data_IF_114607264153
#
_entry.id   IF_114607264153
#
_cell.length_a   1.000
_cell.length_b   1.000
_cell.length_c   1.000
_cell.angle_alpha   90.00
_cell.angle_beta   90.00
_cell.angle_gamma   90.00
#
_symmetry.space_group_name_H-M   'P 1'
#
loop_
_entity.id
_entity.type
_entity.pdbx_description
1 polymer ?
#
# COMPACT_ATOMS: atom_id res chain seq x y z
N UNK A 1 66.17 46.13 -18.67
CA UNK A 1 64.81 45.49 -19.48
C UNK A 1 64.86 44.01 -19.78
N UNK A 2 63.32 43.83 -19.52
CA UNK A 2 63.36 42.02 -19.75
C UNK A 2 63.94 41.15 -18.84
N UNK A 3 62.39 40.74 -17.83
CA UNK A 3 62.34 40.00 -17.54
C UNK A 3 62.58 38.38 -17.74
N UNK A 4 63.23 37.70 -16.89
CA UNK A 4 62.77 36.22 -17.42
C UNK A 4 62.23 35.38 -15.75
N UNK A 5 61.43 35.13 -15.25
CA UNK A 5 61.53 34.17 -14.00
C UNK A 5 61.72 32.50 -14.88
N UNK A 6 62.88 31.73 -13.82
CA UNK A 6 62.20 30.48 -14.22
C UNK A 6 62.11 29.89 -12.71
N UNK A 7 61.49 28.92 -12.38
CA UNK A 7 60.23 28.46 -11.23
C UNK A 7 61.56 27.85 -10.23
N UNK A 8 61.37 27.98 -9.05
CA UNK A 8 61.84 26.96 -8.15
C UNK A 8 61.50 25.71 -7.64
N UNK A 9 61.94 24.83 -7.74
CA UNK A 9 61.51 23.76 -6.80
C UNK A 9 60.47 23.59 -5.74
N UNK A 10 59.74 22.61 -5.24
CA UNK A 10 59.47 21.86 -3.61
C UNK A 10 59.23 21.25 -3.62
N UNK A 11 59.47 19.86 -3.38
CA UNK A 11 58.56 18.76 -2.66
C UNK A 11 58.08 19.23 -1.22
N UNK A 12 57.54 19.30 -1.26
CA UNK A 12 56.31 18.98 -0.18
C UNK A 12 56.05 17.73 0.63
N UNK A 13 56.39 17.55 1.70
CA UNK A 13 56.02 16.16 2.64
C UNK A 13 54.32 16.29 3.10
N UNK A 14 53.91 14.96 2.91
CA UNK A 14 52.85 14.12 4.17
C UNK A 14 51.80 15.11 4.46
N UNK A 15 50.78 13.90 4.85
CA UNK A 15 49.79 13.86 6.19
C UNK A 15 48.88 14.25 5.26
N UNK A 16 48.22 13.12 4.92
CA UNK A 16 46.53 13.25 4.56
C UNK A 16 46.04 12.04 5.20
N UNK A 17 45.77 11.70 6.48
CA UNK A 17 45.05 10.74 7.44
C UNK A 17 43.72 10.48 6.03
N UNK A 18 44.01 9.14 6.08
CA UNK A 18 42.22 8.33 5.86
C UNK A 18 41.63 7.75 6.19
N UNK A 19 40.56 9.35 6.79
CA UNK A 19 39.22 8.85 7.45
C UNK A 19 38.70 8.38 6.50
N UNK A 20 38.44 6.81 6.90
CA UNK A 20 37.38 6.11 5.96
C UNK A 20 35.97 6.42 6.96
N UNK A 21 35.24 7.01 5.98
CA UNK A 21 33.65 6.96 6.18
C UNK A 21 32.94 6.07 5.98
N UNK A 22 32.78 5.14 6.66
CA UNK A 22 32.37 3.85 6.91
C UNK A 22 30.49 4.41 6.71
N UNK A 23 30.43 4.63 5.11
CA UNK A 23 28.57 4.50 4.75
C UNK A 23 27.80 3.51 5.38
N UNK A 24 26.98 3.49 5.95
CA UNK A 24 26.30 2.55 7.03
C UNK A 24 25.16 2.78 5.92
N UNK A 25 24.95 1.90 5.14
CA UNK A 25 23.73 1.67 3.95
C UNK A 25 22.87 1.46 4.69
N UNK A 26 21.87 2.46 5.11
CA UNK A 26 20.89 1.71 6.19
C UNK A 26 19.82 1.27 4.85
N UNK A 27 19.49 0.37 4.67
CA UNK A 27 17.75 0.06 3.23
C UNK A 27 16.46 0.59 4.19
N UNK A 28 16.20 2.32 3.74
CA UNK A 28 15.43 2.75 3.50
C UNK A 28 14.24 0.99 3.55
N UNK A 29 13.81 0.47 4.10
CA UNK A 29 12.45 0.48 4.05
C UNK A 29 11.32 0.92 3.54
N UNK A 30 10.65 0.86 2.31
CA UNK A 30 9.42 1.92 1.97
C UNK A 30 8.53 1.49 3.26
N UNK A 31 8.36 2.85 3.41
CA UNK A 31 6.78 2.94 4.58
C UNK A 31 5.83 2.28 3.62
N UNK A 32 4.51 1.31 4.59
CA UNK A 32 3.43 0.97 3.39
C UNK A 32 2.64 1.78 3.26
N UNK A 33 2.13 2.12 1.99
CA UNK A 33 1.03 2.60 1.72
C UNK A 33 -0.07 2.66 2.47
N UNK A 34 -0.56 3.99 3.28
CA UNK A 34 -1.94 3.76 3.81
C UNK A 34 -3.25 3.70 3.52
N UNK A 35 -3.48 2.89 3.64
CA UNK A 35 -5.39 3.18 2.72
C UNK A 35 -6.78 3.70 3.81
N UNK A 36 -6.17 4.06 5.07
CA UNK A 36 -7.19 4.06 6.30
C UNK A 36 -8.24 5.45 6.10
N UNK A 37 -7.56 6.45 5.13
CA UNK A 37 -8.73 7.70 4.94
C UNK A 37 -9.65 7.09 3.76
N UNK A 38 -9.32 6.08 3.04
CA UNK A 38 -10.34 5.45 1.72
C UNK A 38 -11.06 4.52 2.29
N UNK A 39 -10.80 3.99 3.12
CA UNK A 39 -12.26 3.23 3.97
C UNK A 39 -12.72 3.88 5.22
N UNK A 40 -13.21 5.33 4.82
CA UNK A 40 -14.09 5.81 5.26
C UNK A 40 -15.35 5.40 5.68
N UNK A 41 -16.07 4.85 4.33
CA UNK A 41 -17.18 4.42 3.70
C UNK A 41 -18.23 5.75 2.59
N UNK A 42 -17.18 6.67 2.04
CA UNK A 42 -18.29 7.85 1.82
C UNK A 42 -17.51 8.03 -0.12
N UNK A 43 -16.65 6.47 -0.45
CA UNK A 43 -16.66 6.40 -1.69
C UNK A 43 -17.68 5.07 -2.46
N UNK A 44 -17.44 4.64 -3.49
CA UNK A 44 -17.47 3.49 -4.37
C UNK A 44 -16.63 2.22 -4.28
N UNK A 45 -16.56 1.28 -5.47
CA UNK A 45 -15.76 0.45 -5.71
C UNK A 45 -14.82 1.15 -6.72
N UNK A 46 -15.49 1.54 -7.79
CA UNK A 46 -14.82 1.98 -8.73
C UNK A 46 -13.26 2.64 -8.10
N UNK A 47 -14.24 3.88 -7.51
CA UNK A 47 -13.03 5.12 -6.87
C UNK A 47 -12.04 4.56 -6.02
N UNK A 48 -12.04 3.23 -5.42
CA UNK A 48 -11.45 2.73 -4.68
C UNK A 48 -10.48 1.94 -5.28
N UNK A 49 -10.57 1.39 -6.11
CA UNK A 49 -10.23 -0.01 -6.72
C UNK A 49 -9.17 1.02 -8.24
N UNK A 50 -9.52 1.50 -9.12
CA UNK A 50 -8.99 2.23 -9.91
C UNK A 50 -7.97 3.21 -9.57
N UNK A 51 -7.50 4.09 -8.95
CA UNK A 51 -6.18 4.27 -8.18
C UNK A 51 -5.24 3.33 -7.71
N UNK A 52 -5.45 2.28 -7.14
CA UNK A 52 -4.73 1.46 -6.49
C UNK A 52 -4.10 0.36 -7.71
N UNK A 53 -4.92 -0.15 -8.65
CA UNK A 53 -4.62 -0.45 -10.55
C UNK A 53 -3.83 0.39 -11.14
N UNK A 54 -3.98 2.12 -11.42
CA UNK A 54 -3.49 2.85 -12.07
C UNK A 54 -1.92 3.18 -11.65
N UNK A 55 -1.80 3.22 -10.05
CA UNK A 55 -0.25 3.19 -9.35
C UNK A 55 0.42 1.70 -9.58
N UNK A 56 -0.39 0.68 -9.79
CA UNK A 56 0.35 -0.76 -9.56
C UNK A 56 0.74 -0.74 -8.13
N UNK A 57 -0.36 -0.28 -7.35
CA UNK A 57 -0.15 -0.91 -6.20
C UNK A 57 -1.04 -2.70 -5.75
N UNK A 58 -1.92 -3.05 -6.60
CA UNK A 58 -2.82 -4.15 -6.96
C UNK A 58 -2.27 -4.84 -8.48
N UNK A 59 -2.41 -5.65 -8.68
CA UNK A 59 -2.98 -6.44 -10.05
C UNK A 59 -4.36 -6.26 -10.35
N UNK A 60 -4.03 -6.04 -11.56
CA UNK A 60 -5.65 -5.65 -12.36
C UNK A 60 -6.74 -6.49 -12.73
N UNK A 61 -5.93 -7.73 -12.51
CA UNK A 61 -6.73 -8.60 -13.01
C UNK A 61 -6.80 -9.20 -11.48
N UNK A 62 -8.18 -9.52 -10.95
CA UNK A 62 -8.44 -10.26 -9.51
C UNK A 62 -7.65 -11.99 -9.66
N UNK A 63 -7.17 -12.13 -8.41
CA UNK A 63 -6.75 -13.38 -7.86
C UNK A 63 -8.25 -14.18 -7.83
N UNK A 64 -9.31 -14.02 -6.94
CA UNK A 64 -10.41 -14.51 -7.30
C UNK A 64 -11.14 -13.97 -7.22
N UNK A 65 -12.51 -13.78 -7.19
CA UNK A 65 -13.95 -13.30 -7.52
C UNK A 65 -14.92 -14.69 -6.46
N UNK A 66 -15.44 -13.65 -6.14
CA UNK A 66 -16.27 -14.60 -4.90
C UNK A 66 -17.77 -14.88 -5.32
N UNK A 67 -18.65 -15.96 -4.84
CA UNK A 67 -19.94 -15.69 -5.58
C UNK A 67 -21.16 -14.47 -5.64
N UNK A 68 -20.57 -13.88 -4.42
CA UNK A 68 -21.19 -12.29 -4.11
C UNK A 68 -20.95 -11.20 -5.26
N UNK A 69 -19.96 -11.45 -6.19
CA UNK A 69 -19.23 -10.87 -6.87
C UNK A 69 -18.02 -9.61 -6.57
N UNK A 70 -17.74 -10.27 -4.96
CA UNK A 70 -16.30 -9.52 -4.67
C UNK A 70 -15.39 -9.97 -4.81
N UNK A 71 -14.48 -9.04 -5.63
CA UNK A 71 -13.58 -9.50 -6.17
C UNK A 71 -12.31 -9.04 -5.42
N UNK A 72 -11.44 -10.24 -5.58
CA UNK A 72 -10.34 -9.81 -4.68
C UNK A 72 -8.56 -9.71 -5.13
N UNK A 73 -8.26 -8.60 -5.64
CA UNK A 73 -7.02 -8.37 -5.84
C UNK A 73 -6.11 -8.17 -4.95
N UNK A 74 -4.55 -9.16 -5.54
CA UNK A 74 -3.48 -8.90 -4.81
C UNK A 74 -2.70 -7.77 -4.88
N UNK A 75 -1.79 -7.25 -4.05
CA UNK A 75 -0.97 -6.43 -3.27
C UNK A 75 0.02 -6.21 -4.61
N UNK A 76 0.69 -5.48 -5.36
CA UNK A 76 2.08 -5.70 -5.65
C UNK A 76 3.07 -4.83 -4.85
N UNK A 77 2.56 -4.22 -4.10
CA UNK A 77 3.26 -2.66 -2.89
C UNK A 77 2.87 -3.31 -1.65
N UNK A 78 3.77 -3.01 -0.90
CA UNK A 78 3.41 -3.42 0.92
C UNK A 78 1.88 -2.16 0.95
N UNK A 79 0.80 -2.53 1.22
CA UNK A 79 -0.26 -1.83 1.90
C UNK A 79 -0.83 -2.16 3.15
N UNK A 80 -0.94 -1.03 3.71
CA UNK A 80 -1.34 -1.33 5.06
C UNK A 80 -3.19 -0.60 5.25
N UNK A 81 -3.86 -1.03 6.88
CA UNK A 81 -5.05 -0.35 6.64
C UNK A 81 -4.95 -0.50 8.22
N UNK A 82 -5.27 0.82 9.17
CA UNK A 82 -5.53 0.87 10.08
C UNK A 82 -4.16 0.03 11.07
N UNK A 83 -2.92 0.42 10.52
CA UNK A 83 -1.98 -0.12 11.28
C UNK A 83 -2.01 -1.27 10.85
N UNK A 84 -2.33 -2.40 9.76
CA UNK A 84 -2.19 -3.86 9.96
C UNK A 84 -2.00 -3.60 8.24
N UNK A 85 -0.98 -4.72 7.98
CA UNK A 85 -0.47 -5.29 6.56
C UNK A 85 -2.03 -5.50 6.08
N UNK A 86 -2.45 -5.31 4.74
CA UNK A 86 -3.30 -5.75 3.72
C UNK A 86 -2.72 -7.30 2.77
N UNK A 87 -3.74 -7.79 2.95
CA UNK A 87 -3.65 -8.99 2.78
C UNK A 87 -3.83 -9.06 1.07
N UNK A 88 -5.26 -8.90 0.97
CA UNK A 88 -6.23 -8.59 -0.36
C UNK A 88 -6.85 -7.41 -0.44
N UNK A 89 -6.86 -6.59 -1.44
CA UNK A 89 -7.96 -5.80 -2.11
C UNK A 89 -9.05 -6.36 -2.23
N UNK A 90 -10.37 -5.64 -1.20
CA UNK A 90 -11.61 -6.11 -2.11
C UNK A 90 -12.41 -4.98 -3.10
N UNK A 91 -13.16 -5.47 -4.04
CA UNK A 91 -14.01 -4.47 -4.87
C UNK A 91 -15.26 -5.09 -5.64
N UNK A 92 -16.33 -4.37 -5.71
CA UNK A 92 -16.89 -4.83 -6.78
C UNK A 92 -17.61 -3.17 -6.94
N UNK A 93 -18.35 -3.00 -8.34
CA UNK A 93 -19.71 -2.18 -8.68
C UNK A 93 -20.26 -2.69 -9.63
N UNK A 94 -21.53 -2.46 -9.62
CA UNK A 94 -22.02 -2.56 -10.66
C UNK A 94 -22.22 -2.07 -12.22
N UNK A 95 -22.18 -2.72 -13.36
CA UNK A 95 -21.81 -2.19 -14.23
C UNK A 95 -20.92 -1.45 -14.58
N UNK A 96 -19.50 -1.69 -14.30
CA UNK A 96 -18.26 -1.18 -14.01
C UNK A 96 -17.08 -2.61 -15.01
N UNK A 97 -16.70 -1.85 -15.92
CA UNK A 97 -15.99 -3.06 -16.91
C UNK A 97 -14.50 -3.43 -15.86
N UNK A 98 -14.36 -2.64 -14.62
CA UNK A 98 -12.99 -2.79 -14.04
C UNK A 98 -13.39 -4.34 -12.94
N UNK A 99 -15.02 -4.98 -12.68
CA UNK A 99 -14.92 -5.93 -11.86
C UNK A 99 -15.51 -7.18 -12.52
N UNK A 100 -15.09 -8.29 -12.72
CA UNK A 100 -15.57 -9.46 -12.79
C UNK A 100 -17.06 -9.91 -11.88
N UNK A 101 -17.94 -10.38 -12.62
CA UNK A 101 -19.03 -11.09 -12.19
C UNK A 101 -19.08 -12.50 -11.54
N UNK A 102 -19.07 -12.29 -10.35
CA UNK A 102 -19.85 -14.03 -9.43
C UNK A 102 -20.70 -14.83 -9.97
N UNK A 103 -21.15 -16.25 -9.87
CA UNK A 103 -22.16 -16.67 -10.22
C UNK A 103 -23.02 -16.63 -9.30
N UNK A 104 -23.23 -16.15 -8.02
CA UNK A 104 -24.23 -15.41 -7.15
C UNK A 104 -24.78 -14.08 -7.14
N UNK A 105 -26.09 -13.88 -6.23
CA UNK A 105 -26.60 -12.61 -6.19
C UNK A 105 -25.14 -11.20 -5.68
N UNK A 106 -25.18 -10.21 -6.77
CA UNK A 106 -23.95 -9.34 -6.12
C UNK A 106 -23.78 -9.10 -4.72
N UNK A 107 -22.86 -8.62 -3.94
CA UNK A 107 -23.02 -8.67 -2.46
C UNK A 107 -23.75 -6.99 -2.46
N UNK A 108 -24.44 -6.30 -3.25
CA UNK A 108 -25.11 -4.76 -3.56
C UNK A 108 -24.59 -3.78 -4.54
N UNK A 109 -25.00 -2.74 -4.96
CA UNK A 109 -24.63 -1.99 -5.71
C UNK A 109 -23.02 -1.56 -6.37
N UNK A 110 -22.63 -1.88 -5.02
CA UNK A 110 -21.11 -1.77 -4.90
C UNK A 110 -20.46 -2.11 -3.38
N UNK A 111 -19.32 -2.41 -3.45
CA UNK A 111 -18.91 -2.75 -2.41
C UNK A 111 -17.12 -2.95 -2.14
N UNK A 112 -16.51 -2.05 -1.71
CA UNK A 112 -15.04 -1.81 -1.26
C UNK A 112 -14.32 -2.30 -0.09
N UNK A 113 -12.93 -2.53 -0.16
CA UNK A 113 -12.66 -2.43 1.29
C UNK A 113 -10.96 -3.96 1.00
N UNK A 114 -10.52 -4.31 1.85
CA UNK A 114 -9.65 -4.75 2.37
C UNK A 114 -9.59 -6.10 3.11
N UNK A 115 -8.79 -6.80 3.05
CA UNK A 115 -8.51 -8.23 4.34
C UNK A 115 -7.06 -7.92 5.20
N UNK A 116 -7.03 -7.52 5.32
CA UNK A 116 -6.17 -7.31 7.07
C UNK A 116 -5.20 -8.70 7.71
N UNK A 117 -3.85 -8.75 7.77
CA UNK A 117 -3.44 -9.89 8.61
C UNK A 117 -3.29 -9.35 10.41
N UNK A 118 -4.89 -9.64 10.94
CA UNK A 118 -5.25 -9.00 12.58
C UNK A 118 -6.19 -9.70 12.86
N UNK A 119 -6.54 -9.75 14.07
CA UNK A 119 -7.66 -10.62 14.81
C UNK A 119 -8.89 -9.40 14.84
N UNK A 120 -9.91 -10.16 14.64
CA UNK A 120 -11.06 -9.27 14.10
C UNK A 120 -11.23 -8.74 15.42
N UNK A 121 -11.10 -8.52 16.33
CA UNK A 121 -11.22 -8.04 17.95
C UNK A 121 -10.02 -6.77 17.27
N UNK A 122 -9.11 -6.75 17.37
CA UNK A 122 -7.77 -5.57 17.29
C UNK A 122 -7.86 -4.78 16.53
N UNK A 123 -8.57 -5.01 14.78
CA UNK A 123 -9.21 -4.96 14.05
C UNK A 123 -10.23 -3.91 14.09
N UNK A 124 -10.92 -4.33 14.56
CA UNK A 124 -12.57 -3.54 14.60
C UNK A 124 -11.89 -2.38 16.19
N UNK A 125 -11.60 -2.75 16.89
CA UNK A 125 -11.00 -1.56 18.13
C UNK A 125 -10.44 -0.53 16.91
N UNK A 126 -9.37 -1.15 16.02
CA UNK A 126 -8.49 -0.10 15.78
C UNK A 126 -9.69 0.69 14.51
N UNK A 127 -10.65 0.45 13.43
CA UNK A 127 -11.83 1.09 12.36
C UNK A 127 -12.33 2.15 13.65
N UNK A 128 -12.83 1.64 14.86
CA UNK A 128 -14.18 2.43 15.59
C UNK A 128 -13.21 3.67 16.68
N UNK A 129 -11.78 3.36 16.52
CA UNK A 129 -11.25 4.35 16.83
C UNK A 129 -10.59 5.50 15.77
N UNK A 130 -10.74 4.80 14.65
CA UNK A 130 -10.74 5.98 13.58
C UNK A 130 -11.93 6.69 12.97
N UNK A 131 -12.88 6.25 13.77
CA UNK A 131 -14.21 6.79 13.19
C UNK A 131 -14.81 6.27 11.80
N UNK A 132 -14.24 5.12 10.98
CA UNK A 132 -15.03 4.65 10.09
C UNK A 132 -16.16 3.75 10.25
N UNK A 133 -17.10 3.78 9.34
CA UNK A 133 -18.19 2.79 9.76
C UNK A 133 -18.12 2.04 8.31
N UNK A 134 -16.99 1.07 8.35
CA UNK A 134 -16.47 0.35 7.61
C UNK A 134 -17.17 -1.15 8.45
N UNK A 135 -17.90 -2.12 8.06
CA UNK A 135 -18.00 -3.31 8.83
C UNK A 135 -17.02 -4.17 8.85
N UNK A 136 -16.58 -4.58 10.01
CA UNK A 136 -15.56 -6.13 10.37
C UNK A 136 -16.19 -7.11 10.37
N UNK A 137 -15.40 -8.08 9.66
CA UNK A 137 -15.68 -9.87 9.48
C UNK A 137 -14.62 -10.18 9.17
N UNK A 138 -14.89 -11.25 10.48
CA UNK A 138 -13.59 -12.69 10.28
C UNK A 138 -13.73 -13.37 8.65
N UNK A 139 -12.59 -13.35 8.07
CA UNK A 139 -12.35 -13.81 6.88
C UNK A 139 -11.62 -15.39 6.95
N UNK A 140 -10.91 -15.46 7.67
CA UNK A 140 -10.21 -16.43 8.14
C UNK A 140 -8.92 -16.58 9.44
N UNK A 141 -8.56 -17.72 10.00
CA UNK A 141 -7.53 -17.65 11.30
C UNK A 141 -6.74 -16.24 10.93
N UNK A 142 -6.58 -15.43 11.71
CA UNK A 142 -5.81 -14.00 11.53
C UNK A 142 -6.02 -13.41 10.44
N UNK A 143 -6.99 -13.33 9.69
CA UNK A 143 -7.52 -13.06 8.50
C UNK A 143 -8.76 -11.77 8.78
N UNK A 144 -8.61 -10.65 8.31
CA UNK A 144 -10.13 -9.64 8.93
C UNK A 144 -10.87 -8.88 7.88
N UNK A 145 -11.47 -9.28 7.30
CA UNK A 145 -12.30 -8.19 6.39
C UNK A 145 -12.94 -6.70 6.89
N UNK A 146 -12.61 -5.63 6.34
CA UNK A 146 -13.07 -4.20 6.78
C UNK A 146 -13.95 -3.88 5.09
N UNK A 147 -14.64 -3.75 5.53
CA UNK A 147 -15.67 -3.07 4.11
C UNK A 147 -16.59 -2.92 4.06
N UNK A 148 -16.59 -1.88 2.90
CA UNK A 148 -17.69 -0.45 3.48
C UNK A 148 -18.38 -1.21 1.47
N UNK A 149 -20.05 -1.17 2.14
CA UNK A 149 -21.11 -1.49 0.86
C UNK A 149 -22.15 -0.06 0.83
N UNK A 150 -22.77 0.22 0.65
CA UNK A 150 -23.96 1.20 0.43
C UNK A 150 -25.13 0.96 1.64
#
# INVERSE_FOLDING_TARGET
MKTRRLGAAGLACALLGAMSLAASATTLAAEPKALDAALDCSSNGHRFIAPLAEAGDIQTKPMHVESNSMNAFHTEHPLSAYGFSVYVVLGYQQDDPLFQHGDGKPIDEWGYGVVVRGSKSAVEAKVRAAGSQATVKAAFPFLTAIVCTP
#
